data_IF_076448373905
#
_entry.id   IF_076448373905
#
_cell.length_a   1.000
_cell.length_b   1.000
_cell.length_c   1.000
_cell.angle_alpha   90.00
_cell.angle_beta   90.00
_cell.angle_gamma   90.00
#
_symmetry.space_group_name_H-M   'P 1'
#
loop_
_entity.id
_entity.type
_entity.pdbx_description
1 polymer ?
#
# COMPACT_ATOMS: atom_id res chain seq x y z
N UNK A 1 -36.37 54.06 9.02
CA UNK A 1 -35.92 54.56 7.40
C UNK A 1 -34.64 53.28 6.94
N UNK A 2 -35.03 53.24 5.72
CA UNK A 2 -35.87 52.72 5.30
C UNK A 2 -35.07 51.73 4.44
N UNK A 3 -36.05 50.50 4.14
CA UNK A 3 -35.46 49.33 2.92
C UNK A 3 -35.54 50.13 1.64
N UNK A 4 -34.92 49.39 0.64
CA UNK A 4 -35.26 48.08 0.30
C UNK A 4 -33.95 47.27 -0.56
N UNK A 5 -34.52 46.18 -1.47
CA UNK A 5 -34.25 45.70 -2.71
C UNK A 5 -33.02 45.65 -3.14
N UNK A 6 -32.34 43.66 -3.50
CA UNK A 6 -33.01 43.36 -4.48
C UNK A 6 -32.71 42.24 -4.36
N UNK A 7 -34.14 41.74 -4.89
CA UNK A 7 -34.39 40.46 -5.64
C UNK A 7 -33.37 39.93 -6.71
N UNK A 8 -33.01 38.54 -6.67
CA UNK A 8 -32.69 38.17 -8.29
C UNK A 8 -33.11 36.67 -7.88
N UNK A 9 -34.21 36.42 -8.11
CA UNK A 9 -34.79 35.19 -9.40
C UNK A 9 -33.65 34.94 -10.18
N UNK A 10 -33.73 33.59 -10.04
CA UNK A 10 -32.62 33.03 -11.04
C UNK A 10 -32.61 31.68 -10.46
N UNK A 11 -33.89 30.47 -10.07
CA UNK A 11 -34.03 29.41 -10.39
C UNK A 11 -34.16 28.52 -11.90
N UNK A 12 -32.99 28.24 -12.50
CA UNK A 12 -33.43 28.34 -14.01
C UNK A 12 -33.53 26.41 -13.95
N UNK A 13 -34.43 25.64 -14.52
CA UNK A 13 -35.14 24.79 -14.05
C UNK A 13 -33.45 23.67 -14.97
N UNK A 14 -33.43 22.74 -14.29
CA UNK A 14 -32.45 22.23 -15.18
C UNK A 14 -33.66 20.41 -15.55
N UNK A 15 -32.94 20.30 -17.46
CA UNK A 15 -33.89 19.46 -18.37
C UNK A 15 -33.49 18.22 -17.09
N UNK A 16 -34.30 17.39 -17.15
CA UNK A 16 -34.31 15.52 -16.54
C UNK A 16 -33.75 14.96 -17.85
N UNK A 17 -32.59 14.49 -18.45
CA UNK A 17 -32.65 13.89 -19.43
C UNK A 17 -32.57 12.72 -19.35
N UNK A 18 -33.48 11.87 -19.92
CA UNK A 18 -33.90 10.29 -19.54
C UNK A 18 -32.94 9.94 -20.16
N UNK A 19 -31.93 9.04 -19.72
CA UNK A 19 -31.01 7.94 -20.67
C UNK A 19 -31.67 6.76 -21.15
N UNK A 20 -31.91 6.70 -22.71
CA UNK A 20 -32.23 5.70 -23.30
C UNK A 20 -31.03 4.59 -23.48
N UNK A 21 -31.72 3.63 -22.80
CA UNK A 21 -30.95 2.22 -22.78
C UNK A 21 -30.63 1.51 -24.18
N UNK A 22 -29.70 2.07 -25.35
CA UNK A 22 -29.53 1.30 -26.71
C UNK A 22 -29.03 -0.17 -26.67
N UNK A 23 -29.45 -1.46 -26.72
CA UNK A 23 -29.26 -2.39 -26.53
C UNK A 23 -28.63 -2.89 -28.15
N UNK A 24 -27.25 -2.89 -28.05
CA UNK A 24 -26.46 -3.57 -28.51
C UNK A 24 -26.47 -4.79 -29.84
N UNK A 25 -26.80 -5.22 -30.66
CA UNK A 25 -27.14 -6.56 -31.02
C UNK A 25 -25.31 -7.08 -31.13
N UNK A 26 -25.27 -8.23 -31.24
CA UNK A 26 -24.35 -8.99 -30.78
C UNK A 26 -24.28 -9.48 -31.95
N UNK A 27 -22.58 -9.25 -32.48
CA UNK A 27 -21.89 -9.82 -33.60
C UNK A 27 -21.26 -10.85 -33.38
N UNK A 28 -21.45 -12.19 -33.13
CA UNK A 28 -20.70 -13.01 -32.70
C UNK A 28 -19.60 -13.77 -34.21
N UNK A 29 -18.37 -12.39 -34.07
CA UNK A 29 -17.53 -13.62 -34.99
C UNK A 29 -16.53 -14.77 -34.58
N UNK A 30 -16.68 -15.79 -34.49
CA UNK A 30 -16.12 -16.81 -34.67
C UNK A 30 -15.15 -17.59 -35.04
N UNK A 31 -13.80 -17.15 -34.07
CA UNK A 31 -12.58 -17.42 -34.19
C UNK A 31 -12.14 -18.40 -34.16
N UNK A 32 -12.25 -19.75 -35.02
CA UNK A 32 -11.85 -20.60 -34.75
C UNK A 32 -10.84 -20.90 -33.83
N UNK A 33 -10.34 -21.88 -32.88
CA UNK A 33 -9.03 -22.06 -31.88
C UNK A 33 -8.09 -22.59 -32.71
N UNK A 34 -6.91 -21.72 -33.02
CA UNK A 34 -4.97 -21.94 -33.26
C UNK A 34 -4.95 -22.68 -32.33
N UNK A 35 -4.60 -24.15 -32.24
CA UNK A 35 -4.05 -25.13 -31.04
C UNK A 35 -2.56 -24.87 -31.44
N UNK A 36 -1.71 -23.92 -30.04
CA UNK A 36 -0.47 -23.83 -30.05
C UNK A 36 0.47 -24.95 -29.66
N UNK A 37 1.28 -25.45 -30.02
CA UNK A 37 1.75 -26.50 -29.61
C UNK A 37 2.08 -26.37 -28.50
N UNK A 38 1.66 -27.34 -27.49
CA UNK A 38 2.28 -26.95 -26.23
C UNK A 38 3.38 -27.94 -26.04
N UNK A 39 4.54 -26.38 -26.23
CA UNK A 39 6.59 -27.13 -26.11
C UNK A 39 6.58 -27.62 -24.85
N UNK A 40 6.86 -28.84 -25.31
CA UNK A 40 7.73 -29.83 -23.89
C UNK A 40 8.30 -29.17 -23.19
N UNK A 41 8.49 -28.62 -22.25
CA UNK A 41 9.38 -27.77 -21.38
C UNK A 41 10.24 -28.74 -20.33
N UNK A 42 11.55 -29.56 -20.82
CA UNK A 42 11.96 -30.32 -20.26
C UNK A 42 12.70 -29.93 -18.82
N UNK A 43 12.08 -30.50 -18.07
CA UNK A 43 12.37 -30.47 -16.35
C UNK A 43 13.88 -30.50 -16.15
N UNK A 44 14.85 -29.87 -16.09
CA UNK A 44 16.12 -29.44 -16.44
C UNK A 44 16.25 -29.77 -14.35
N UNK A 45 16.35 -31.43 -14.59
CA UNK A 45 16.89 -31.76 -13.19
C UNK A 45 18.38 -31.87 -13.23
N UNK A 46 19.21 -30.78 -12.55
CA UNK A 46 20.14 -30.47 -12.59
C UNK A 46 20.38 -30.87 -10.49
N UNK A 47 20.73 -31.87 -10.34
CA UNK A 47 20.50 -32.43 -8.76
C UNK A 47 21.90 -31.92 -8.40
N UNK A 48 21.93 -31.51 -7.07
CA UNK A 48 23.07 -31.10 -6.07
C UNK A 48 24.05 -29.93 -6.58
N UNK A 49 23.71 -28.99 -5.52
CA UNK A 49 25.34 -28.77 -5.14
C UNK A 49 24.73 -28.26 -3.36
N UNK A 50 25.37 -28.96 -2.77
CA UNK A 50 25.81 -28.35 -1.21
C UNK A 50 25.18 -27.52 -0.42
N UNK A 51 24.98 -27.74 0.83
CA UNK A 51 24.31 -27.45 1.65
C UNK A 51 25.41 -26.09 1.97
N UNK A 52 24.84 -24.80 1.81
CA UNK A 52 25.24 -23.96 2.35
C UNK A 52 25.30 -23.89 3.97
N UNK A 53 26.44 -23.68 4.88
CA UNK A 53 26.37 -23.33 6.28
C UNK A 53 25.75 -22.25 6.87
N UNK A 54 24.96 -22.70 7.86
CA UNK A 54 24.21 -21.70 8.46
C UNK A 54 25.73 -20.83 9.23
N UNK A 55 24.97 -19.67 8.31
CA UNK A 55 25.71 -18.10 8.59
C UNK A 55 25.32 -17.76 10.32
N UNK A 56 25.76 -17.45 10.58
CA UNK A 56 25.73 -16.53 12.30
C UNK A 56 24.32 -15.74 11.73
N UNK A 57 23.48 -15.20 12.63
CA UNK A 57 22.22 -14.34 12.81
C UNK A 57 22.64 -13.22 12.94
N UNK A 58 24.35 -12.70 12.45
CA UNK A 58 24.79 -11.44 13.28
C UNK A 58 24.87 -10.40 12.31
N UNK A 59 24.52 -10.27 10.89
CA UNK A 59 24.52 -9.45 9.95
C UNK A 59 23.34 -8.82 9.34
N UNK A 60 22.05 -9.05 10.46
CA UNK A 60 20.91 -8.69 9.99
C UNK A 60 20.23 -7.59 9.57
N UNK A 61 21.32 -6.09 10.46
CA UNK A 61 21.07 -5.22 9.85
C UNK A 61 22.23 -3.64 9.06
N UNK A 62 22.84 -4.80 8.57
CA UNK A 62 23.76 -4.31 7.44
C UNK A 62 23.04 -4.24 6.14
N UNK A 63 21.55 -4.62 5.90
CA UNK A 63 20.93 -4.26 4.39
C UNK A 63 20.03 -3.44 4.34
N UNK A 64 19.88 -2.95 6.23
CA UNK A 64 18.91 -1.53 6.12
C UNK A 64 19.09 -0.46 5.35
N UNK A 65 18.47 -0.18 4.74
CA UNK A 65 18.96 1.09 4.08
C UNK A 65 18.63 2.72 4.79
N UNK A 66 19.36 4.00 4.42
CA UNK A 66 19.47 5.15 5.41
C UNK A 66 17.64 5.60 5.60
N UNK A 67 17.24 5.06 4.58
CA UNK A 67 15.42 5.20 4.80
C UNK A 67 14.56 4.78 6.38
N UNK A 68 15.43 3.17 5.77
CA UNK A 68 14.29 2.44 6.44
C UNK A 68 14.83 2.36 8.49
N UNK A 69 16.12 2.93 8.46
CA UNK A 69 16.76 2.70 9.84
C UNK A 69 16.25 4.50 10.49
N UNK A 70 15.92 4.96 9.41
CA UNK A 70 14.89 6.56 9.87
C UNK A 70 13.59 5.70 10.90
N UNK A 71 13.04 5.73 9.29
CA UNK A 71 11.89 4.65 10.09
C UNK A 71 11.64 4.30 11.31
N UNK A 72 12.52 3.25 11.18
CA UNK A 72 12.48 2.15 12.57
C UNK A 72 12.62 3.25 13.51
N UNK A 73 13.52 4.39 13.96
CA UNK A 73 13.83 5.07 15.00
C UNK A 73 12.88 6.07 15.50
N UNK A 74 12.37 6.44 14.22
CA UNK A 74 11.07 7.19 14.37
C UNK A 74 9.50 6.41 15.34
N UNK A 75 9.67 5.51 14.55
CA UNK A 75 8.19 4.20 15.54
C UNK A 75 8.71 4.15 16.91
N UNK A 76 10.22 3.37 16.89
CA UNK A 76 10.71 3.35 18.01
C UNK A 76 10.25 4.02 19.26
N UNK A 77 11.16 5.20 19.05
CA UNK A 77 10.56 6.83 19.45
C UNK A 77 8.86 6.89 20.16
N UNK A 78 8.35 6.53 19.11
CA UNK A 78 6.94 7.14 19.50
C UNK A 78 6.01 5.93 20.33
N UNK A 79 6.26 5.09 19.45
CA UNK A 79 5.55 3.93 20.38
C UNK A 79 6.07 2.45 20.95
N UNK A 80 7.28 2.85 21.02
CA UNK A 80 8.36 1.84 21.70
C UNK A 80 7.66 -0.11 21.60
N UNK A 81 7.57 -0.30 20.39
CA UNK A 81 7.19 -1.43 19.71
C UNK A 81 7.57 -2.48 20.16
N UNK A 82 7.07 -3.92 20.98
CA UNK A 82 7.37 -5.26 21.06
C UNK A 82 8.51 -5.61 20.08
N UNK A 83 8.01 -5.49 18.93
CA UNK A 83 8.35 -5.98 17.60
C UNK A 83 8.21 -5.38 16.40
N UNK A 84 9.05 -4.25 15.53
CA UNK A 84 8.98 -3.78 14.06
C UNK A 84 10.18 -4.09 13.62
N UNK A 85 8.82 -4.64 12.05
CA UNK A 85 9.84 -4.69 10.97
C UNK A 85 9.32 -3.49 10.10
N UNK A 86 10.36 -2.88 9.05
CA UNK A 86 10.40 -2.16 8.09
C UNK A 86 11.24 -2.75 7.08
N UNK A 87 10.83 -2.85 5.92
CA UNK A 87 11.25 -2.94 4.23
C UNK A 87 10.53 -2.36 3.01
N UNK A 88 11.47 -1.82 2.82
CA UNK A 88 11.75 -1.69 1.50
C UNK A 88 10.92 -2.17 0.12
N UNK A 89 9.85 -2.14 -0.04
CA UNK A 89 9.24 -2.81 -1.37
C UNK A 89 9.19 -2.29 -2.88
N UNK A 90 9.56 -1.35 -3.10
CA UNK A 90 10.19 -0.56 -4.16
C UNK A 90 11.30 -1.36 -4.74
N UNK A 91 11.60 -1.92 -4.52
CA UNK A 91 12.64 -2.83 -5.14
C UNK A 91 14.59 -2.16 -4.72
N UNK A 92 14.59 -0.95 -4.02
CA UNK A 92 15.54 -0.39 -3.73
C UNK A 92 15.68 1.28 -4.27
N UNK A 93 14.49 1.67 -4.43
CA UNK A 93 14.26 2.95 -4.96
C UNK A 93 14.26 3.72 -3.90
N UNK A 94 13.93 3.07 -2.39
CA UNK A 94 13.35 3.93 -1.38
C UNK A 94 12.02 5.05 -1.14
N UNK A 95 10.90 4.49 -2.58
CA UNK A 95 10.21 5.20 -2.23
C UNK A 95 8.63 4.21 -2.00
N UNK A 96 8.72 3.43 -1.79
CA UNK A 96 7.62 2.35 -0.71
C UNK A 96 8.10 1.78 0.00
N UNK A 97 7.42 1.56 1.58
CA UNK A 97 7.74 0.78 2.34
C UNK A 97 6.30 0.23 3.26
N UNK A 98 7.06 -1.00 3.69
CA UNK A 98 6.50 -2.20 4.01
C UNK A 98 6.68 -2.29 5.79
N UNK A 99 5.62 -1.71 6.60
CA UNK A 99 5.83 -1.78 8.11
C UNK A 99 4.83 -2.98 8.64
N UNK A 100 5.62 -3.29 9.51
CA UNK A 100 4.85 -4.43 10.71
C UNK A 100 5.26 -3.95 12.27
N UNK A 101 4.30 -3.07 13.16
CA UNK A 101 4.64 -2.84 14.08
C UNK A 101 3.83 -3.41 15.34
N UNK A 102 4.32 -4.30 15.99
CA UNK A 102 3.54 -4.91 17.63
C UNK A 102 4.12 -4.14 18.90
N UNK A 103 2.86 -3.16 19.48
CA UNK A 103 2.81 -2.72 20.16
C UNK A 103 1.75 -2.87 21.29
N UNK A 104 1.92 -2.71 22.66
CA UNK A 104 0.94 -2.44 23.36
C UNK A 104 -0.11 -1.31 23.69
N UNK A 105 0.92 -0.59 22.99
CA UNK A 105 -0.02 0.65 22.60
C UNK A 105 -1.13 0.67 21.57
N UNK A 106 -1.67 -0.38 20.89
CA UNK A 106 -2.71 -0.74 20.04
C UNK A 106 -4.11 -1.50 20.71
N UNK A 107 -3.93 -1.92 21.86
CA UNK A 107 -4.49 -2.81 22.42
C UNK A 107 -5.71 -1.79 23.13
N UNK A 108 -6.74 -2.58 22.48
CA UNK A 108 -8.42 -1.59 22.86
C UNK A 108 -8.42 -0.73 21.64
N UNK A 109 -7.48 -0.13 20.95
CA UNK A 109 -7.85 0.39 19.81
C UNK A 109 -8.51 -0.02 18.29
N UNK A 110 -9.32 0.35 17.65
CA UNK A 110 -9.84 -0.32 16.27
C UNK A 110 -8.42 0.25 15.17
N UNK A 111 -8.17 -0.93 14.56
CA UNK A 111 -7.90 -1.01 13.51
C UNK A 111 -7.04 0.41 12.74
N UNK A 112 -8.29 1.06 12.36
CA UNK A 112 -8.21 2.29 11.51
C UNK A 112 -7.43 3.70 12.34
N UNK A 113 -7.76 3.78 13.63
CA UNK A 113 -7.06 4.23 14.67
C UNK A 113 -5.35 4.20 15.26
N UNK A 114 -5.13 2.81 14.94
CA UNK A 114 -3.94 2.60 14.82
C UNK A 114 -3.26 3.03 13.64
N UNK A 115 -3.55 2.19 12.27
CA UNK A 115 -2.90 3.09 11.16
C UNK A 115 -3.05 4.37 11.19
N UNK A 116 -3.71 5.30 11.69
CA UNK A 116 -3.81 7.00 11.58
C UNK A 116 -2.70 7.27 12.64
N UNK A 117 -2.37 6.68 14.06
CA UNK A 117 -1.33 6.78 14.73
C UNK A 117 0.01 6.60 14.40
N UNK A 118 0.32 5.60 13.36
CA UNK A 118 1.20 5.46 12.86
C UNK A 118 1.38 6.40 11.73
N UNK A 119 0.62 6.90 11.07
CA UNK A 119 1.21 7.57 10.06
C UNK A 119 0.74 8.99 10.42
N UNK A 120 0.42 9.48 11.53
CA UNK A 120 0.80 10.90 12.15
C UNK A 120 2.34 10.85 12.24
N UNK A 121 2.94 10.17 12.79
CA UNK A 121 4.27 9.60 13.47
C UNK A 121 5.04 9.87 12.08
N UNK A 122 4.77 9.46 10.85
CA UNK A 122 5.62 8.90 9.73
C UNK A 122 5.37 10.32 8.65
N UNK A 123 3.99 11.24 9.06
CA UNK A 123 3.71 12.32 8.13
C UNK A 123 5.18 13.21 7.66
N UNK A 124 5.79 13.91 8.55
CA UNK A 124 6.81 14.73 8.64
C UNK A 124 7.83 13.90 7.61
N UNK A 125 8.35 13.03 8.14
CA UNK A 125 9.31 12.46 7.34
C UNK A 125 8.77 11.46 5.82
N UNK A 126 7.45 11.56 5.28
CA UNK A 126 6.94 11.35 3.98
C UNK A 126 7.04 12.11 3.23
N UNK A 127 6.64 13.75 4.18
CA UNK A 127 6.66 15.09 3.15
C UNK A 127 8.20 15.22 2.49
N UNK A 128 9.46 15.22 3.89
CA UNK A 128 10.62 15.26 3.68
C UNK A 128 11.20 14.62 2.69
N UNK A 129 10.74 13.28 2.69
CA UNK A 129 11.42 12.51 1.92
C UNK A 129 10.76 11.94 0.43
N UNK A 130 9.57 12.11 0.35
CA UNK A 130 8.75 12.25 -0.97
C UNK A 130 8.40 10.90 -1.22
N UNK A 131 8.12 9.98 -0.60
CA UNK A 131 7.69 8.51 -0.59
C UNK A 131 6.63 8.63 -1.46
N UNK A 132 6.58 7.50 -1.93
CA UNK A 132 5.27 7.45 -2.65
C UNK A 132 4.15 7.01 -1.91
N UNK A 133 4.62 5.92 -0.88
CA UNK A 133 3.50 5.01 -0.36
C UNK A 133 3.62 4.08 0.91
N UNK A 134 3.03 3.66 2.03
CA UNK A 134 3.19 3.28 3.32
C UNK A 134 2.16 1.91 3.21
N UNK A 135 2.80 0.46 3.11
CA UNK A 135 1.94 -0.56 3.60
C UNK A 135 2.14 -0.52 5.31
N UNK A 136 1.12 -0.38 6.23
CA UNK A 136 0.85 -0.29 7.92
C UNK A 136 -0.01 -1.39 8.06
N UNK A 137 0.64 -2.67 8.66
CA UNK A 137 -0.18 -3.86 9.54
C UNK A 137 0.24 -2.89 10.90
N UNK A 138 -0.74 -3.17 11.86
CA UNK A 138 -0.54 -3.36 13.32
C UNK A 138 -1.23 -4.23 13.81
N UNK A 139 -0.12 -4.26 14.82
CA UNK A 139 -0.86 -5.88 15.79
C UNK A 139 -1.04 -5.79 17.44
N UNK A 140 -1.94 -5.82 17.95
CA UNK A 140 -1.26 -5.74 19.57
C UNK A 140 -0.29 -6.66 20.05
N UNK A 141 0.46 -6.38 21.02
CA UNK A 141 1.01 -7.23 21.57
C UNK A 141 -0.27 -7.79 23.06
N UNK A 142 0.20 -9.25 23.42
CA UNK A 142 -0.71 -9.62 24.32
C UNK A 142 -0.23 -9.26 25.83
#
# INVERSE_FOLDING_TARGET
MSTPRILSLFARALPRTSRSIATSPRTALRAAPRRLPLAYRPYSSTPTSAAAPAQPAEDALSHLSPAEQRIHSTLSVGLSPSSLHVQDVSGGCGSMFAIEIASSAFSGVGMLAQQRMVNKLLKEQMEEEGWHGVQIKTSATA
#
